data_IF_231326911856
#
_entry.id   IF_231326911856
#
_cell.length_a   1.000
_cell.length_b   1.000
_cell.length_c   1.000
_cell.angle_alpha   90.00
_cell.angle_beta   90.00
_cell.angle_gamma   90.00
#
_symmetry.space_group_name_H-M   'P 1'
#
loop_
_entity.id
_entity.type
_entity.pdbx_description
1 polymer ?
#
# COMPACT_ATOMS: atom_id res chain seq x y z
N UNK A 1 6.16 -4.56 -20.10
CA UNK A 1 6.07 -3.32 -20.06
C UNK A 1 4.39 -2.51 -19.34
N UNK A 2 3.73 -2.73 -18.11
CA UNK A 2 2.82 -2.23 -17.57
C UNK A 2 2.62 -0.84 -18.35
N UNK A 3 1.75 -0.58 -18.91
CA UNK A 3 1.62 0.95 -19.19
C UNK A 3 0.64 1.91 -18.29
N UNK A 4 1.22 2.94 -17.50
CA UNK A 4 0.60 3.26 -16.15
C UNK A 4 -0.70 3.52 -16.85
N UNK A 5 -2.22 3.01 -16.28
CA UNK A 5 -3.36 3.16 -17.02
C UNK A 5 -3.84 4.14 -15.98
N UNK A 6 -3.48 5.02 -15.00
CA UNK A 6 -3.80 6.61 -14.36
C UNK A 6 -3.09 6.66 -14.17
N UNK A 7 -1.95 7.86 -14.97
CA UNK A 7 -0.94 8.96 -14.93
C UNK A 7 -1.67 9.93 -13.80
N UNK A 8 -2.67 10.36 -13.85
CA UNK A 8 -2.46 11.41 -12.65
C UNK A 8 -3.43 11.43 -11.76
N UNK A 9 -4.17 10.21 -11.46
CA UNK A 9 -4.58 9.87 -10.22
C UNK A 9 -3.92 9.74 -9.34
N UNK A 10 -4.30 10.53 -8.16
CA UNK A 10 -3.49 11.20 -7.26
C UNK A 10 -4.40 10.69 -5.51
N UNK A 11 -5.88 10.54 -5.89
CA UNK A 11 -6.74 9.99 -4.46
C UNK A 11 -7.36 8.27 -4.83
N UNK A 12 -7.43 7.41 -3.73
CA UNK A 12 -7.89 6.30 -4.09
C UNK A 12 -8.82 5.88 -3.67
N UNK A 13 -10.18 6.20 -3.44
CA UNK A 13 -11.16 5.82 -2.37
C UNK A 13 -11.94 4.59 -2.30
N UNK A 14 -11.80 3.59 -1.52
CA UNK A 14 -12.83 1.96 -1.90
C UNK A 14 -13.38 1.90 -0.64
N UNK A 15 -15.08 2.09 -1.11
CA UNK A 15 -15.85 2.23 0.36
C UNK A 15 -16.68 0.69 -0.01
N UNK A 16 -16.97 0.04 1.17
CA UNK A 16 -17.72 -0.95 1.44
C UNK A 16 -17.81 -2.00 -0.04
N UNK A 17 -16.34 -2.23 -0.61
CA UNK A 17 -15.89 -3.47 -1.34
C UNK A 17 -15.47 -4.96 -0.90
N UNK A 18 -16.60 -5.60 -1.00
CA UNK A 18 -16.51 -6.61 0.12
C UNK A 18 -16.08 -7.95 -0.92
N UNK A 19 -15.85 -7.60 -1.86
CA UNK A 19 -14.57 -8.78 -2.53
C UNK A 19 -13.60 -8.87 -3.05
N UNK A 20 -12.84 -7.71 -2.66
CA UNK A 20 -11.34 -6.97 -2.92
C UNK A 20 -10.80 -7.68 -2.02
N UNK A 21 -9.86 -8.39 -2.45
CA UNK A 21 -8.71 -9.32 -1.14
C UNK A 21 -7.56 -8.31 -1.13
N UNK A 22 -7.25 -7.88 -2.18
CA UNK A 22 -5.65 -7.36 -2.34
C UNK A 22 -5.66 -5.90 -3.15
N UNK A 23 -4.96 -4.89 -3.46
CA UNK A 23 -4.56 -3.69 -3.83
C UNK A 23 -3.57 -3.55 -4.79
N UNK A 24 -2.99 -4.51 -5.15
CA UNK A 24 -1.85 -4.88 -6.08
C UNK A 24 -1.27 -3.76 -6.97
N UNK A 25 -2.94 -3.80 -7.59
CA UNK A 25 -2.78 -2.45 -8.94
C UNK A 25 -2.23 -1.02 -8.62
N UNK A 26 -2.85 -0.72 -6.78
CA UNK A 26 -2.25 0.62 -6.79
C UNK A 26 -0.78 1.17 -6.67
N UNK A 27 0.32 0.10 -6.85
CA UNK A 27 1.48 0.30 -7.19
C UNK A 27 1.96 0.55 -8.72
N UNK A 28 1.23 0.78 -9.71
CA UNK A 28 1.32 1.33 -11.55
C UNK A 28 0.42 2.62 -10.69
N UNK A 29 0.36 3.13 -10.01
CA UNK A 29 0.07 4.79 -9.90
C UNK A 29 0.76 5.64 -9.46
N UNK A 30 1.23 5.91 -10.39
CA UNK A 30 2.62 6.82 -10.39
C UNK A 30 2.83 8.18 -9.64
N UNK A 31 1.48 8.16 -9.49
CA UNK A 31 1.39 9.98 -8.54
C UNK A 31 0.34 9.76 -7.28
N UNK A 32 0.14 8.74 -6.97
CA UNK A 32 -0.73 8.06 -5.85
C UNK A 32 0.00 9.19 -4.41
N UNK A 33 -1.39 9.62 -4.37
CA UNK A 33 -0.90 10.60 -2.45
C UNK A 33 -1.93 10.04 -1.46
N UNK A 34 -3.21 9.76 -1.66
CA UNK A 34 -4.11 9.35 -1.15
C UNK A 34 -4.81 8.01 -0.93
N UNK A 35 -4.60 7.00 -0.03
CA UNK A 35 -4.92 5.72 0.16
C UNK A 35 -6.57 5.74 1.17
N UNK A 36 -7.67 5.80 1.29
CA UNK A 36 -8.74 5.97 2.03
C UNK A 36 -9.53 4.38 1.49
N UNK A 37 -9.41 3.61 2.82
CA UNK A 37 -10.33 1.82 2.56
C UNK A 37 -11.29 1.78 3.65
N UNK A 38 -12.53 1.80 3.73
CA UNK A 38 -13.56 1.47 4.71
C UNK A 38 -14.67 0.36 4.31
N UNK A 39 -14.65 0.00 4.98
CA UNK A 39 -15.71 -1.46 5.20
C UNK A 39 -15.38 -2.20 4.26
N UNK A 40 -14.57 -2.72 3.75
CA UNK A 40 -14.15 -3.42 2.69
C UNK A 40 -13.36 -4.98 3.83
N UNK A 41 -14.54 -5.79 4.29
CA UNK A 41 -14.59 -6.78 4.72
C UNK A 41 -13.37 -8.01 4.45
N UNK A 42 -13.33 -8.42 3.07
CA UNK A 42 -12.26 -9.19 3.00
C UNK A 42 -10.96 -8.73 2.34
N UNK A 43 -10.48 -7.77 2.23
CA UNK A 43 -9.23 -6.89 2.45
C UNK A 43 -8.31 -7.39 2.98
N UNK A 44 -7.41 -8.32 2.49
CA UNK A 44 -6.24 -9.33 3.61
C UNK A 44 -5.32 -8.35 3.66
N UNK A 45 -4.83 -8.06 2.59
CA UNK A 45 -3.55 -7.02 2.46
C UNK A 45 -3.77 -6.12 1.91
N UNK A 46 -3.07 -4.69 2.02
CA UNK A 46 -3.42 -3.62 0.73
C UNK A 46 -2.57 -3.97 -0.26
N UNK A 47 -1.00 -3.85 -0.12
CA UNK A 47 -0.23 -5.13 -0.73
C UNK A 47 0.59 -5.96 -0.66
N UNK A 48 0.22 -6.79 -1.74
CA UNK A 48 1.38 -7.97 -1.87
C UNK A 48 2.36 -8.37 -2.41
N UNK A 49 3.70 -8.81 -2.01
CA UNK A 49 5.40 -8.70 -2.32
C UNK A 49 5.56 -9.71 -3.07
N UNK A 50 4.13 -10.52 -3.63
CA UNK A 50 4.36 -11.82 -4.65
C UNK A 50 4.58 -11.14 -6.54
N UNK A 51 5.65 -10.58 -6.65
CA UNK A 51 5.92 -10.67 -8.23
C UNK A 51 7.06 -12.03 -7.89
N UNK A 52 6.43 -13.00 -8.04
CA UNK A 52 7.63 -14.00 -8.48
C UNK A 52 6.71 -14.70 -9.90
N UNK A 53 7.25 -13.86 -10.69
CA UNK A 53 6.94 -14.75 -12.27
C UNK A 53 8.06 -14.17 -13.40
N UNK A 54 9.83 -14.45 -13.07
CA UNK A 54 10.15 -15.07 -13.99
C UNK A 54 10.17 -13.58 -15.29
N UNK A 55 11.50 -13.01 -15.06
CA UNK A 55 12.19 -13.02 -16.21
C UNK A 55 14.17 -12.31 -15.63
N UNK A 56 15.20 -13.00 -16.09
CA UNK A 56 16.20 -12.96 -16.30
C UNK A 56 16.93 -11.60 -16.32
N UNK A 57 17.01 -10.83 -15.18
CA UNK A 57 18.00 -9.72 -14.67
C UNK A 57 17.92 -9.27 -13.49
N UNK A 58 19.12 -9.13 -12.81
CA UNK A 58 19.03 -8.81 -11.68
C UNK A 58 19.22 -7.42 -11.27
N UNK A 59 17.30 -6.86 -11.52
CA UNK A 59 17.27 -5.49 -11.19
C UNK A 59 17.34 -5.28 -9.36
N UNK A 60 18.38 -4.45 -9.39
CA UNK A 60 18.54 -4.04 -7.84
C UNK A 60 17.14 -3.80 -7.37
N UNK A 61 16.50 -3.87 -6.29
CA UNK A 61 15.79 -3.58 -4.71
C UNK A 61 14.22 -3.14 -5.06
N UNK A 62 14.12 -4.40 -5.87
CA UNK A 62 12.23 -3.69 -5.92
C UNK A 62 11.89 -3.81 -4.72
N UNK A 63 11.80 -2.43 -3.57
CA UNK A 63 11.18 -2.20 -2.98
C UNK A 63 9.94 -1.40 -3.26
N UNK A 64 8.91 -2.22 -3.35
CA UNK A 64 7.64 -1.57 -3.48
C UNK A 64 7.43 -0.23 -2.77
N UNK A 65 7.32 0.80 -3.05
CA UNK A 65 7.78 1.76 -2.17
C UNK A 65 6.88 2.80 -2.66
N UNK A 66 5.72 3.59 -1.76
CA UNK A 66 4.95 4.54 -1.88
C UNK A 66 5.78 5.89 -2.28
N UNK A 67 6.43 6.39 -2.76
CA UNK A 67 7.44 7.94 -2.21
C UNK A 67 6.21 9.41 -2.65
N UNK A 68 5.23 8.73 -3.09
CA UNK A 68 4.08 10.00 -2.35
C UNK A 68 3.24 9.96 -1.65
N UNK A 69 2.65 8.91 -1.49
CA UNK A 69 1.62 8.57 -0.35
C UNK A 69 1.97 9.20 0.57
N UNK A 70 1.38 10.37 0.87
CA UNK A 70 1.10 11.03 2.07
C UNK A 70 0.30 11.12 2.83
N UNK A 71 -1.47 10.32 2.71
CA UNK A 71 -2.40 9.77 3.38
C UNK A 71 -3.07 8.71 3.10
N UNK A 72 -2.82 8.01 4.72
CA UNK A 72 -3.70 6.41 4.67
C UNK A 72 -4.46 5.74 5.48
N UNK A 73 -5.82 5.86 4.79
CA UNK A 73 -7.11 5.80 6.30
C UNK A 73 -7.34 3.99 5.65
N UNK A 74 -7.37 3.58 7.01
CA UNK A 74 -7.95 2.44 7.13
C UNK A 74 -8.94 2.25 7.78
N UNK A 75 -10.36 1.94 7.90
CA UNK A 75 -11.08 1.94 8.59
C UNK A 75 -12.41 0.52 8.40
N UNK A 76 -13.15 -0.06 9.38
CA UNK A 76 -14.07 -0.94 9.44
C UNK A 76 -13.50 -1.79 8.52
N UNK A 77 -11.78 -2.79 8.74
CA UNK A 77 -11.44 -3.67 7.87
C UNK A 77 -11.07 -4.71 8.18
N UNK A 78 -12.55 -5.80 8.37
CA UNK A 78 -12.33 -6.76 9.62
C UNK A 78 -11.46 -8.01 9.30
N UNK A 79 -11.08 -8.13 7.81
CA UNK A 79 -9.92 -9.66 8.06
C UNK A 79 -8.86 -8.73 7.38
N UNK A 80 -8.85 -7.16 7.37
CA UNK A 80 -7.20 -6.86 6.99
C UNK A 80 -6.51 -7.04 8.32
N UNK A 81 -5.23 -8.26 8.14
CA UNK A 81 -4.25 -8.26 8.96
C UNK A 81 -3.12 -7.58 8.60
N UNK A 82 -2.81 -7.40 7.40
CA UNK A 82 -0.87 -6.78 7.00
C UNK A 82 -1.50 -5.41 6.38
N UNK A 83 -0.80 -4.16 6.46
CA UNK A 83 -0.75 -3.16 5.01
C UNK A 83 0.00 -3.62 4.00
N UNK A 84 1.08 -4.24 4.28
CA UNK A 84 2.45 -4.39 3.64
C UNK A 84 3.39 -5.17 3.92
N UNK A 85 3.97 -5.91 2.95
CA UNK A 85 4.58 -7.05 3.13
C UNK A 85 6.19 -6.76 3.87
N UNK A 86 7.06 -7.69 4.17
CA UNK A 86 7.78 -8.06 5.21
C UNK A 86 8.80 -7.65 5.46
N UNK A 87 8.68 -5.44 5.63
CA UNK A 87 9.14 -4.80 6.17
C UNK A 87 10.44 -3.86 4.83
N UNK A 88 9.73 -4.51 3.44
CA UNK A 88 10.52 -3.72 2.23
C UNK A 88 10.02 -2.31 2.02
N UNK A 89 8.50 -2.69 2.04
CA UNK A 89 7.77 -1.54 1.47
C UNK A 89 8.44 -0.67 2.30
N UNK A 90 8.30 0.86 1.79
CA UNK A 90 7.99 2.03 2.78
C UNK A 90 7.36 3.01 2.19
N UNK A 91 6.68 3.88 3.32
CA UNK A 91 5.92 5.33 3.01
C UNK A 91 7.11 6.29 3.34
N UNK A 92 7.59 6.52 2.75
CA UNK A 92 8.32 8.19 2.94
C UNK A 92 8.02 9.42 3.21
N UNK A 93 6.92 9.47 2.63
CA UNK A 93 7.03 11.14 2.74
C UNK A 93 4.76 10.78 3.08
N UNK A 94 4.69 9.48 4.03
CA UNK A 94 3.84 9.70 4.66
C UNK A 94 3.46 10.55 5.72
N UNK A 95 2.65 11.59 6.14
CA UNK A 95 1.94 12.99 6.68
C UNK A 95 0.50 12.41 7.78
N UNK A 96 -0.51 11.05 7.32
CA UNK A 96 -1.10 11.10 7.90
C UNK A 96 -1.67 9.11 8.11
N UNK A 97 -1.66 9.09 8.91
CA UNK A 97 -1.81 7.24 8.69
C UNK A 97 -3.34 7.62 10.25
N UNK A 98 -4.10 7.18 9.60
CA UNK A 98 -5.51 6.78 10.40
C UNK A 98 -5.79 5.42 10.28
N UNK A 99 -5.84 4.41 11.50
CA UNK A 99 -6.46 3.20 11.58
C UNK A 99 -7.71 3.25 12.22
N UNK A 100 -8.61 2.60 12.01
CA UNK A 100 -10.02 2.39 13.06
C UNK A 100 -10.49 1.25 13.08
N UNK A 101 -11.07 0.59 13.90
CA UNK A 101 -11.75 -0.81 13.71
C UNK A 101 -10.91 -1.55 13.03
N UNK A 102 -10.20 -1.89 13.23
CA UNK A 102 -9.14 -3.18 12.20
C UNK A 102 -8.76 -4.05 13.15
N UNK A 103 -9.92 -5.23 13.42
CA UNK A 103 -9.07 -6.15 14.41
C UNK A 103 -8.44 -6.84 14.24
N UNK A 104 -8.24 -7.55 13.11
CA UNK A 104 -7.32 -8.37 12.78
C UNK A 104 -5.48 -7.97 11.98
N UNK A 105 -5.23 -6.42 12.23
CA UNK A 105 -4.29 -5.78 11.83
C UNK A 105 -3.12 -6.25 13.37
N UNK A 106 -2.45 -6.94 12.69
CA UNK A 106 -1.28 -7.61 13.88
C UNK A 106 0.02 -6.59 13.70
N UNK A 107 0.21 -5.67 13.00
CA UNK A 107 1.11 -4.36 12.74
C UNK A 107 1.31 -3.41 11.86
N UNK A 108 1.54 -2.58 12.72
CA UNK A 108 2.34 -1.00 11.38
C UNK A 108 3.10 -1.18 10.73
N UNK A 109 3.51 -0.50 10.26
CA UNK A 109 4.31 -0.75 8.99
C UNK A 109 5.74 0.33 9.50
N UNK A 110 6.07 0.40 10.50
CA UNK A 110 7.03 1.15 11.74
C UNK A 110 8.10 0.63 11.33
N UNK A 111 8.31 -0.86 11.16
CA UNK A 111 9.44 -1.98 11.71
C UNK A 111 11.15 -1.40 10.81
N UNK A 112 10.91 -0.75 9.76
CA UNK A 112 12.69 -0.17 9.78
C UNK A 112 12.77 1.52 9.45
N UNK A 113 11.90 2.04 10.16
CA UNK A 113 12.53 3.60 9.80
C UNK A 113 13.97 4.17 10.39
N UNK A 114 15.03 3.54 9.85
CA UNK A 114 16.38 4.12 9.61
C UNK A 114 16.57 5.27 9.13
N UNK A 115 16.57 6.36 10.02
CA UNK A 115 16.03 7.86 9.46
C UNK A 115 17.47 7.83 8.49
N UNK A 116 17.19 8.12 7.33
CA UNK A 116 17.63 9.35 5.70
C UNK A 116 17.13 8.78 4.36
N UNK A 117 15.30 9.59 4.91
CA UNK A 117 14.46 9.94 3.94
C UNK A 117 14.28 11.42 4.28
N UNK A 118 14.75 12.55 3.54
CA UNK A 118 14.60 14.02 3.15
C UNK A 118 13.56 14.02 2.56
N UNK A 119 12.59 14.21 2.60
CA UNK A 119 11.08 14.58 1.67
C UNK A 119 11.50 15.63 1.08
N UNK A 120 11.54 15.66 -0.24
CA UNK A 120 12.00 16.89 -1.22
C UNK A 120 10.84 17.02 -1.75
#
# INVERSE_FOLDING_TARGET
MPHACFPKVRTVDIIGCHSIKTLTWINQLPCLEEVYLYNCNSLLEVVSDDDEEDTTMPSATASSSFPRLRHLGLSHLKDLYKICGDGRLGFPCLQRLLVYECPMLARLPFVLWNGSAVCL
#
